data_IF_284667809145
#
_entry.id   IF_284667809145
#
_cell.length_a   1.000
_cell.length_b   1.000
_cell.length_c   1.000
_cell.angle_alpha   90.00
_cell.angle_beta   90.00
_cell.angle_gamma   90.00
#
_symmetry.space_group_name_H-M   'P 1'
#
loop_
_entity.id
_entity.type
_entity.pdbx_description
1 polymer ?
#
# COMPACT_ATOMS: atom_id res chain seq x y z
N UNK A 1 -22.24 -21.68 -82.28
CA UNK A 1 -22.76 -19.89 -82.31
C UNK A 1 -21.51 -19.52 -81.13
N UNK A 2 -21.07 -18.03 -81.09
CA UNK A 2 -20.68 -17.91 -80.03
C UNK A 2 -19.98 -18.47 -78.80
N UNK A 3 -18.75 -17.37 -79.06
CA UNK A 3 -17.90 -17.15 -77.86
C UNK A 3 -17.30 -17.40 -76.80
N UNK A 4 -15.70 -17.34 -76.48
CA UNK A 4 -15.27 -17.36 -75.76
C UNK A 4 -14.79 -16.45 -74.81
N UNK A 5 -14.09 -16.59 -73.58
CA UNK A 5 -13.72 -15.80 -72.52
C UNK A 5 -12.82 -16.57 -71.77
N UNK A 6 -11.09 -17.10 -71.31
CA UNK A 6 -9.78 -16.25 -71.39
C UNK A 6 -9.85 -16.11 -70.06
N UNK A 7 -8.52 -16.65 -69.53
CA UNK A 7 -7.63 -16.19 -68.43
C UNK A 7 -8.20 -16.02 -66.86
N UNK A 8 -7.33 -16.25 -65.81
CA UNK A 8 -5.53 -16.41 -65.59
C UNK A 8 -5.80 -16.94 -64.28
N UNK A 9 -4.40 -17.18 -64.72
CA UNK A 9 -3.50 -18.23 -63.34
C UNK A 9 -2.77 -17.56 -62.60
N UNK A 10 -3.24 -17.78 -61.00
CA UNK A 10 -1.98 -17.08 -60.38
C UNK A 10 -1.60 -18.13 -59.63
N UNK A 11 -0.34 -19.30 -59.06
CA UNK A 11 -0.26 -20.13 -58.13
C UNK A 11 -0.08 -19.29 -56.63
N UNK A 12 -0.43 -19.87 -55.91
CA UNK A 12 0.34 -19.34 -54.53
C UNK A 12 0.36 -20.32 -53.45
N UNK A 13 2.37 -20.68 -53.33
CA UNK A 13 2.79 -20.66 -52.45
C UNK A 13 2.56 -20.64 -50.86
N UNK A 14 1.99 -21.43 -50.10
CA UNK A 14 1.66 -21.65 -49.01
C UNK A 14 3.10 -21.84 -48.38
N UNK A 15 3.53 -20.31 -47.88
CA UNK A 15 5.02 -20.36 -46.86
C UNK A 15 3.99 -20.34 -45.29
N UNK A 16 4.52 -21.89 -45.00
CA UNK A 16 3.75 -21.72 -43.38
C UNK A 16 5.01 -21.27 -42.31
N UNK A 17 4.94 -19.94 -42.09
CA UNK A 17 5.92 -19.32 -40.90
C UNK A 17 5.64 -19.88 -39.41
N UNK A 18 6.20 -21.07 -39.14
CA UNK A 18 6.04 -21.04 -37.73
C UNK A 18 6.57 -19.83 -36.94
N UNK A 19 5.68 -19.31 -36.78
CA UNK A 19 6.19 -18.21 -35.81
C UNK A 19 6.30 -18.82 -34.03
N UNK A 20 7.90 -18.53 -33.89
CA UNK A 20 8.50 -18.75 -32.68
C UNK A 20 7.59 -18.05 -31.75
N UNK A 21 6.68 -17.97 -30.82
CA UNK A 21 6.27 -17.13 -29.75
C UNK A 21 7.87 -16.57 -29.12
N UNK A 22 8.59 -15.95 -29.68
CA UNK A 22 9.92 -15.31 -27.90
C UNK A 22 8.34 -15.35 -26.88
N UNK A 23 8.29 -16.29 -25.38
CA UNK A 23 7.95 -15.98 -24.49
C UNK A 23 9.03 -14.90 -23.90
N UNK A 24 8.56 -13.79 -23.78
CA UNK A 24 9.69 -12.66 -22.91
C UNK A 24 9.96 -13.28 -21.48
N UNK A 25 10.90 -13.87 -21.37
CA UNK A 25 11.18 -13.99 -19.83
C UNK A 25 11.09 -12.46 -19.30
N UNK A 26 10.01 -12.98 -18.61
CA UNK A 26 9.89 -11.47 -17.01
C UNK A 26 11.22 -11.41 -16.76
N UNK A 27 11.42 -9.99 -17.05
CA UNK A 27 13.12 -9.51 -16.25
C UNK A 27 13.00 -9.75 -15.39
N UNK A 28 11.82 -10.02 -14.11
CA UNK A 28 11.43 -10.09 -12.72
C UNK A 28 11.72 -11.49 -12.63
N UNK A 29 12.24 -12.24 -11.37
CA UNK A 29 12.15 -13.52 -11.21
C UNK A 29 12.09 -13.53 -9.90
N UNK A 30 10.90 -14.30 -9.37
CA UNK A 30 11.06 -14.70 -8.18
C UNK A 30 11.46 -16.42 -8.22
N UNK A 31 12.14 -15.99 -6.48
CA UNK A 31 13.01 -17.68 -6.74
C UNK A 31 12.93 -18.00 -5.16
N UNK A 32 13.05 -19.25 -5.07
CA UNK A 32 13.22 -19.74 -3.64
C UNK A 32 14.26 -21.00 -3.28
N UNK A 33 14.55 -21.39 -2.21
CA UNK A 33 15.62 -22.25 -2.07
C UNK A 33 16.22 -22.08 -0.95
N UNK A 34 17.69 -22.05 -0.91
CA UNK A 34 18.63 -22.31 0.33
C UNK A 34 20.14 -21.55 0.48
N UNK A 35 20.24 -20.82 0.91
CA UNK A 35 20.93 -20.30 1.15
C UNK A 35 22.02 -21.01 2.91
N UNK A 36 23.01 -22.05 2.26
CA UNK A 36 23.67 -22.80 2.97
C UNK A 36 22.52 -23.73 3.92
N UNK A 37 22.27 -23.55 4.82
CA UNK A 37 21.05 -24.66 5.65
C UNK A 37 19.17 -23.46 5.65
N UNK A 38 19.43 -22.41 5.62
CA UNK A 38 18.37 -21.25 5.59
C UNK A 38 17.60 -21.46 4.44
N UNK A 39 16.39 -21.39 4.83
CA UNK A 39 15.35 -21.28 3.58
C UNK A 39 15.56 -19.69 3.24
N UNK A 40 15.37 -19.43 1.83
CA UNK A 40 15.61 -17.93 1.79
C UNK A 40 13.99 -17.70 0.46
N UNK A 41 13.43 -16.70 0.15
CA UNK A 41 12.92 -15.79 -1.09
C UNK A 41 13.81 -14.73 -1.83
N UNK A 42 13.84 -15.16 -2.90
CA UNK A 42 14.57 -14.10 -3.74
C UNK A 42 13.97 -13.11 -4.77
N UNK A 43 13.82 -12.06 -5.28
CA UNK A 43 13.71 -11.16 -5.93
C UNK A 43 14.47 -10.93 -6.97
N UNK A 44 14.83 -10.65 -8.38
CA UNK A 44 15.46 -10.48 -8.91
C UNK A 44 15.07 -9.75 -10.41
N UNK A 45 15.68 -8.53 -10.83
CA UNK A 45 15.39 -7.75 -11.75
C UNK A 45 16.91 -7.93 -12.96
N UNK A 46 16.30 -8.90 -13.85
CA UNK A 46 17.32 -8.24 -15.18
C UNK A 46 17.20 -7.82 -16.31
N UNK A 47 16.51 -6.66 -16.03
CA UNK A 47 15.74 -6.05 -17.25
C UNK A 47 16.56 -4.86 -17.67
N UNK A 48 18.07 -4.95 -17.10
CA UNK A 48 19.07 -4.13 -17.36
C UNK A 48 20.27 -5.29 -16.63
N UNK A 49 20.91 -6.15 -17.51
CA UNK A 49 21.90 -6.81 -17.00
C UNK A 49 23.46 -6.50 -16.34
N UNK A 50 23.41 -4.86 -17.25
CA UNK A 50 24.65 -4.76 -15.89
C UNK A 50 24.39 -3.86 -15.11
N UNK A 51 23.07 -4.18 -14.68
CA UNK A 51 22.49 -3.04 -13.17
C UNK A 51 21.33 -4.20 -12.75
N UNK A 52 21.63 -5.21 -12.51
CA UNK A 52 20.78 -6.20 -11.88
C UNK A 52 20.46 -5.37 -10.27
N UNK A 53 18.99 -5.54 -10.17
CA UNK A 53 18.62 -5.06 -8.75
C UNK A 53 17.73 -6.74 -8.29
N UNK A 54 17.61 -6.33 -6.69
CA UNK A 54 17.22 -7.53 -6.17
C UNK A 54 17.09 -7.26 -4.95
N UNK A 55 16.32 -8.11 -4.23
CA UNK A 55 16.04 -8.75 -2.64
C UNK A 55 16.12 -9.65 -2.83
N UNK A 56 16.00 -10.35 -1.23
CA UNK A 56 16.05 -11.75 -0.97
C UNK A 56 15.84 -11.54 1.22
N UNK A 57 14.91 -12.20 1.44
CA UNK A 57 14.90 -12.30 2.46
C UNK A 57 15.05 -14.05 2.91
N UNK A 58 15.35 -14.38 4.37
CA UNK A 58 15.60 -15.10 5.25
C UNK A 58 13.80 -15.76 5.95
N UNK A 59 13.26 -16.88 5.67
CA UNK A 59 12.03 -17.44 5.65
C UNK A 59 11.19 -17.41 7.58
N UNK A 60 12.70 -16.87 8.13
CA UNK A 60 12.67 -17.01 9.48
C UNK A 60 12.53 -15.96 9.74
N UNK A 61 12.91 -14.76 9.07
CA UNK A 61 13.14 -13.48 9.41
C UNK A 61 12.18 -12.20 9.02
N UNK A 62 12.03 -12.74 7.71
CA UNK A 62 11.06 -11.76 6.67
C UNK A 62 11.97 -10.38 6.76
N UNK A 63 13.29 -10.17 7.11
CA UNK A 63 13.65 -9.14 6.30
C UNK A 63 14.29 -8.68 5.21
N UNK A 64 14.04 -8.21 4.21
CA UNK A 64 14.62 -7.70 3.07
C UNK A 64 16.16 -7.25 3.05
N UNK A 65 16.76 -8.25 2.43
CA UNK A 65 18.25 -7.58 2.26
C UNK A 65 18.65 -7.64 0.68
N UNK A 66 18.90 -5.75 0.12
CA UNK A 66 18.87 -5.32 -1.03
C UNK A 66 20.01 -6.19 -1.73
N UNK A 67 19.49 -6.39 -2.81
CA UNK A 67 21.19 -6.62 -4.12
C UNK A 67 20.95 -5.62 -5.05
N UNK A 68 22.33 -5.46 -5.33
CA UNK A 68 22.60 -4.91 -6.99
C UNK A 68 23.91 -6.05 -7.19
N UNK A 69 23.84 -5.78 -8.71
CA UNK A 69 24.72 -6.74 -9.65
C UNK A 69 24.93 -6.09 -10.80
N UNK A 70 25.23 -7.57 -11.37
CA UNK A 70 25.29 -7.72 -13.17
C UNK A 70 24.93 -9.25 -13.24
N UNK A 71 24.42 -9.58 -14.55
CA UNK A 71 24.10 -10.68 -15.32
C UNK A 71 25.35 -10.55 -16.81
N UNK A 72 26.38 -11.57 -16.66
CA UNK A 72 27.44 -11.74 -17.85
C UNK A 72 26.43 -13.08 -18.33
N UNK A 73 25.87 -13.42 -19.70
CA UNK A 73 25.79 -14.74 -19.96
C UNK A 73 24.52 -15.44 -18.95
N UNK A 74 25.05 -16.63 -18.10
CA UNK A 74 24.86 -17.31 -17.60
C UNK A 74 25.53 -16.65 -16.13
N UNK A 75 26.45 -16.32 -15.61
CA UNK A 75 26.76 -16.09 -14.63
C UNK A 75 26.26 -14.61 -13.90
N UNK A 76 25.67 -14.45 -12.55
CA UNK A 76 25.09 -13.71 -11.99
C UNK A 76 25.86 -12.98 -10.69
N UNK A 77 25.87 -12.08 -10.44
CA UNK A 77 26.79 -11.47 -9.60
C UNK A 77 25.82 -10.78 -8.94
N UNK A 78 25.80 -10.61 -7.60
CA UNK A 78 25.00 -9.79 -6.59
C UNK A 78 25.73 -9.45 -5.45
N UNK A 79 25.86 -8.78 -5.04
CA UNK A 79 26.45 -7.92 -3.70
C UNK A 79 25.40 -7.45 -2.50
N UNK A 80 25.16 -7.72 -1.30
CA UNK A 80 24.56 -7.35 -0.40
C UNK A 80 24.18 -5.80 -0.13
N UNK A 81 23.30 -5.25 -0.41
CA UNK A 81 23.26 -3.46 -0.40
C UNK A 81 23.01 -3.01 -1.47
N UNK A 82 22.77 -1.52 -1.21
CA UNK A 82 22.70 -1.10 -2.61
C UNK A 82 23.93 -0.30 -3.11
N UNK A 83 23.59 -0.26 -4.36
CA UNK A 83 24.83 0.43 -5.43
C UNK A 83 25.94 1.49 -4.48
N UNK A 84 27.20 1.16 -3.91
CA UNK A 84 27.69 2.35 -3.12
C UNK A 84 28.57 2.82 -4.18
N UNK A 85 28.90 4.39 -4.72
CA UNK A 85 29.78 5.28 -5.14
C UNK A 85 30.74 5.44 -4.57
N UNK A 86 30.77 4.88 -3.56
CA UNK A 86 32.40 4.68 -2.86
C UNK A 86 33.39 4.22 -3.15
N UNK A 87 34.79 4.45 -3.53
CA UNK A 87 35.77 3.93 -3.77
C UNK A 87 36.55 2.93 -2.49
N UNK A 88 35.88 2.99 -1.31
CA UNK A 88 36.41 2.48 -0.08
C UNK A 88 35.34 1.47 0.35
N UNK A 89 34.23 1.07 -0.46
CA UNK A 89 32.99 0.48 0.38
C UNK A 89 33.96 -0.85 0.99
N UNK A 90 33.42 -1.02 2.52
CA UNK A 90 33.86 -2.52 3.02
C UNK A 90 33.06 -3.52 2.26
N UNK A 91 33.85 -4.45 2.57
CA UNK A 91 33.54 -5.80 1.57
C UNK A 91 32.18 -6.57 1.68
N UNK A 92 31.26 -6.21 1.05
CA UNK A 92 30.04 -6.80 1.21
C UNK A 92 30.03 -8.23 1.11
N UNK A 93 28.97 -8.96 1.56
CA UNK A 93 28.08 -10.52 1.24
C UNK A 93 27.98 -9.99 -0.25
N UNK A 94 28.29 -11.36 -1.00
CA UNK A 94 27.92 -11.71 -2.44
C UNK A 94 27.62 -12.77 -2.40
N UNK A 95 26.55 -12.64 -3.62
CA UNK A 95 26.53 -14.27 -4.48
C UNK A 95 27.37 -14.73 -5.65
N UNK A 96 27.62 -15.23 -5.96
CA UNK A 96 27.90 -15.78 -7.54
C UNK A 96 27.40 -16.97 -7.85
N UNK A 97 26.49 -16.90 -9.01
CA UNK A 97 25.42 -17.84 -9.25
C UNK A 97 25.56 -18.23 -10.38
N UNK A 98 25.44 -19.40 -11.11
CA UNK A 98 25.13 -19.87 -12.32
C UNK A 98 24.10 -20.44 -12.93
N UNK A 99 23.65 -20.16 -13.44
CA UNK A 99 22.10 -20.75 -14.41
C UNK A 99 22.32 -21.66 -14.45
N UNK A 100 21.32 -22.78 -14.03
CA UNK A 100 21.04 -24.02 -14.79
C UNK A 100 19.72 -24.56 -15.07
N UNK A 101 19.02 -25.91 -15.79
CA UNK A 101 17.74 -26.24 -15.93
C UNK A 101 16.94 -26.10 -14.86
N UNK A 102 17.49 -25.91 -13.74
CA UNK A 102 16.39 -25.86 -12.31
C UNK A 102 16.01 -24.48 -11.90
N UNK A 103 17.45 -23.62 -12.09
CA UNK A 103 17.18 -22.08 -11.58
C UNK A 103 18.50 -21.87 -11.70
N UNK A 104 18.99 -21.37 -10.38
CA UNK A 104 20.46 -20.73 -10.02
C UNK A 104 21.13 -21.22 -8.95
N UNK A 105 22.90 -21.79 -9.35
CA UNK A 105 23.20 -22.43 -8.29
C UNK A 105 24.33 -21.43 -8.00
N UNK A 106 24.93 -21.47 -6.83
CA UNK A 106 26.54 -21.45 -6.98
C UNK A 106 27.15 -20.95 -5.25
N UNK A 107 27.48 -19.78 -4.97
CA UNK A 107 27.97 -19.83 -3.66
C UNK A 107 27.57 -18.43 -3.19
N UNK A 108 27.05 -18.06 -1.46
CA UNK A 108 27.19 -16.74 -1.03
C UNK A 108 28.91 -16.71 -0.22
N UNK A 109 29.09 -15.53 -0.49
CA UNK A 109 31.04 -14.92 0.44
C UNK A 109 30.38 -14.37 1.29
N UNK A 110 30.31 -14.22 2.70
CA UNK A 110 30.10 -13.33 3.22
C UNK A 110 31.10 -12.29 3.34
N UNK A 111 30.93 -11.23 4.48
CA UNK A 111 31.86 -9.90 4.56
C UNK A 111 33.19 -10.47 5.39
N UNK A 112 33.05 -11.57 6.33
CA UNK A 112 34.25 -12.16 6.79
C UNK A 112 35.26 -13.16 5.94
N UNK A 113 34.52 -13.56 4.49
CA UNK A 113 35.07 -14.56 3.94
C UNK A 113 34.46 -15.53 4.54
N UNK A 114 33.14 -15.86 4.71
CA UNK A 114 32.66 -17.53 5.15
C UNK A 114 31.56 -17.87 3.59
N UNK A 115 32.02 -18.84 2.80
CA UNK A 115 31.33 -19.21 2.14
C UNK A 115 30.44 -20.69 2.42
N UNK A 116 29.21 -20.42 1.63
CA UNK A 116 27.70 -20.83 1.79
C UNK A 116 27.41 -21.57 0.49
N UNK A 117 26.99 -22.48 0.14
CA UNK A 117 26.33 -23.16 -0.65
C UNK A 117 24.79 -22.54 -1.20
N UNK A 118 24.61 -21.95 -2.43
CA UNK A 118 23.22 -21.71 -3.17
C UNK A 118 22.47 -22.29 -3.86
N UNK A 119 21.44 -22.65 -3.55
CA UNK A 119 20.96 -23.40 -4.82
C UNK A 119 19.26 -22.29 -4.70
N UNK A 120 18.10 -21.76 -5.77
CA UNK A 120 17.65 -21.30 -6.10
C UNK A 120 16.69 -21.93 -7.04
N UNK A 121 15.24 -22.28 -6.98
CA UNK A 121 14.80 -22.44 -8.49
C UNK A 121 13.56 -21.97 -8.50
N UNK A 122 12.90 -21.15 -9.56
CA UNK A 122 12.14 -20.59 -9.78
C UNK A 122 10.37 -20.69 -8.72
N UNK A 123 10.34 -19.58 -7.93
CA UNK A 123 9.39 -19.54 -6.92
C UNK A 123 7.95 -20.87 -7.37
N UNK A 124 7.64 -21.33 -6.52
CA UNK A 124 6.28 -21.80 -6.42
C UNK A 124 5.36 -21.83 -4.98
N UNK A 125 4.61 -21.52 -4.45
CA UNK A 125 4.08 -21.22 -3.29
C UNK A 125 2.86 -22.48 -3.67
N UNK A 126 2.06 -22.82 -2.68
CA UNK A 126 0.93 -23.89 -2.10
C UNK A 126 0.02 -22.37 -2.62
N UNK A 127 -1.13 -22.46 -3.48
CA UNK A 127 -2.47 -22.05 -3.52
C UNK A 127 -3.28 -22.02 -2.30
N UNK A 128 -3.83 -20.74 -1.57
CA UNK A 128 -4.73 -20.36 -0.67
C UNK A 128 -5.88 -20.91 -0.30
N UNK A 129 -5.73 -21.78 0.62
CA UNK A 129 -6.81 -22.57 1.08
C UNK A 129 -8.41 -21.90 0.98
N UNK A 130 -9.23 -22.40 0.99
CA UNK A 130 -10.33 -21.80 1.35
C UNK A 130 -10.31 -21.15 2.90
N UNK A 131 -11.34 -20.11 2.67
CA UNK A 131 -11.09 -19.40 3.99
C UNK A 131 -9.99 -18.29 4.36
N UNK A 132 -8.97 -18.50 3.21
CA UNK A 132 -8.11 -17.52 3.47
C UNK A 132 -8.49 -15.75 2.74
N UNK A 133 -7.73 -15.13 3.62
CA UNK A 133 -8.23 -13.26 3.50
C UNK A 133 -8.26 -12.94 1.89
N UNK A 134 -9.09 -12.83 1.65
CA UNK A 134 -8.84 -12.06 0.19
C UNK A 134 -7.58 -11.55 -0.83
N UNK A 135 -6.96 -10.49 0.24
CA UNK A 135 -5.85 -10.02 0.05
C UNK A 135 -4.73 -10.96 0.10
N UNK A 136 -4.80 -12.13 0.62
CA UNK A 136 -3.52 -12.66 0.66
C UNK A 136 -3.74 -13.47 -0.66
N UNK A 137 -5.30 -13.79 -0.93
CA UNK A 137 -5.39 -14.82 -2.29
C UNK A 137 -4.71 -13.71 -3.46
N UNK A 138 -4.77 -12.50 -3.44
CA UNK A 138 -4.70 -11.45 -4.09
C UNK A 138 -3.15 -11.19 -4.69
N UNK A 139 -2.75 -11.45 -3.48
CA UNK A 139 -1.35 -11.23 -3.44
C UNK A 139 -0.39 -12.72 -4.20
N UNK A 140 -0.96 -13.92 -3.80
CA UNK A 140 -0.46 -14.97 -4.40
C UNK A 140 -0.35 -14.92 -6.06
N UNK A 141 -1.62 -13.53 -6.47
CA UNK A 141 -1.66 -13.97 -8.29
C UNK A 141 -1.14 -12.75 -8.34
N UNK A 142 -0.83 -11.88 -8.17
CA UNK A 142 0.28 -10.32 -8.28
C UNK A 142 0.92 -9.98 -7.85
N UNK A 143 1.59 -10.36 -6.88
CA UNK A 143 3.06 -10.35 -6.10
C UNK A 143 3.42 -11.54 -5.34
N UNK A 144 3.57 -12.43 -5.84
CA UNK A 144 3.82 -13.91 -5.17
C UNK A 144 5.14 -13.61 -4.13
N UNK A 145 6.11 -12.76 -4.20
CA UNK A 145 7.38 -12.55 -3.40
C UNK A 145 6.79 -11.59 -1.75
N UNK A 146 5.43 -10.78 -2.07
CA UNK A 146 5.05 -10.60 -0.82
C UNK A 146 4.21 -11.76 -0.41
N UNK A 147 3.47 -12.55 -0.98
CA UNK A 147 2.56 -13.62 -0.63
C UNK A 147 3.18 -14.92 0.12
N UNK A 148 4.61 -14.76 -0.83
CA UNK A 148 5.15 -16.13 0.53
C UNK A 148 5.85 -14.89 1.73
N UNK A 149 6.43 -13.94 1.72
CA UNK A 149 6.75 -12.76 2.85
C UNK A 149 5.57 -13.34 4.18
N UNK A 150 4.35 -13.00 3.61
CA UNK A 150 3.14 -13.10 4.52
C UNK A 150 2.74 -14.12 5.00
N UNK A 151 3.12 -15.22 3.96
CA UNK A 151 2.67 -16.44 4.12
C UNK A 151 3.08 -16.90 5.46
N UNK A 152 1.78 -18.01 6.33
CA UNK A 152 2.49 -18.92 7.49
C UNK A 152 3.05 -17.62 8.47
N UNK A 153 2.65 -15.94 8.17
CA UNK A 153 2.51 -15.46 9.55
C UNK A 153 1.64 -15.75 10.03
N UNK A 154 1.39 -15.49 11.58
CA UNK A 154 0.51 -15.39 12.44
C UNK A 154 0.25 -14.36 13.45
N UNK A 155 -0.86 -13.65 14.14
CA UNK A 155 -1.09 -12.36 14.31
C UNK A 155 -1.08 -13.11 16.11
N UNK A 156 -0.69 -12.12 16.83
CA UNK A 156 -0.89 -12.44 18.12
C UNK A 156 -2.07 -11.69 18.90
N UNK A 157 -2.94 -12.35 19.50
CA UNK A 157 -3.88 -12.22 20.00
C UNK A 157 -3.85 -10.71 21.64
N UNK A 158 -4.37 -9.97 21.21
CA UNK A 158 -4.08 -8.45 22.52
C UNK A 158 -5.25 -8.46 22.68
N UNK A 159 -5.42 -7.62 23.91
CA UNK A 159 -6.32 -7.10 24.40
C UNK A 159 -8.06 -6.65 23.56
N UNK A 160 -9.34 -6.82 24.73
CA UNK A 160 -10.14 -6.92 23.86
C UNK A 160 -10.71 -5.03 24.59
N UNK A 161 -11.43 -4.38 23.94
CA UNK A 161 -11.80 -3.30 24.13
C UNK A 161 -13.27 -2.91 23.61
N UNK A 162 -13.78 -2.82 24.22
CA UNK A 162 -15.66 -1.89 24.59
C UNK A 162 -15.28 -0.36 23.97
N UNK A 163 -16.25 -0.02 22.75
CA UNK A 163 -16.09 1.12 21.81
C UNK A 163 -17.42 1.78 21.79
N UNK A 164 -18.08 2.59 21.82
CA UNK A 164 -19.51 2.97 21.47
C UNK A 164 -20.45 1.74 21.23
N UNK A 165 -20.42 0.88 22.23
CA UNK A 165 -21.43 -0.51 22.29
C UNK A 165 -21.20 -1.78 21.19
N UNK A 166 -19.93 -2.05 20.96
CA UNK A 166 -19.22 -2.92 20.02
C UNK A 166 -17.76 -3.47 20.85
N UNK A 167 -17.96 -4.28 20.59
CA UNK A 167 -16.38 -5.05 21.34
C UNK A 167 -15.41 -5.56 20.33
N UNK A 168 -13.98 -4.97 20.36
CA UNK A 168 -13.44 -5.32 19.61
C UNK A 168 -12.05 -6.25 20.13
N UNK A 169 -11.66 -7.31 19.15
CA UNK A 169 -10.44 -7.92 19.97
C UNK A 169 -9.65 -7.31 19.06
N UNK A 170 -8.09 -6.98 19.82
CA UNK A 170 -6.49 -6.31 19.11
C UNK A 170 -6.12 -7.19 18.53
N UNK A 171 -5.50 -7.37 17.50
CA UNK A 171 -4.30 -8.17 17.07
C UNK A 171 -3.12 -7.74 16.46
N UNK A 172 -1.98 -8.05 16.90
CA UNK A 172 -0.98 -7.75 16.66
C UNK A 172 0.23 -8.23 15.28
N UNK A 173 0.75 -8.02 14.76
CA UNK A 173 2.25 -9.04 13.90
C UNK A 173 3.52 -8.52 14.82
N UNK A 174 4.08 -9.54 14.89
CA UNK A 174 5.22 -10.06 15.99
C UNK A 174 6.44 -9.45 15.72
N UNK A 175 6.59 -8.99 14.18
CA UNK A 175 7.94 -8.87 14.07
C UNK A 175 7.81 -7.04 13.55
N UNK A 176 6.60 -6.62 12.75
CA UNK A 176 6.45 -4.84 12.91
C UNK A 176 5.84 -4.41 14.03
N UNK A 177 5.41 -5.25 14.81
CA UNK A 177 4.13 -4.53 16.11
C UNK A 177 3.33 -3.89 15.66
N UNK A 178 2.83 -3.95 14.12
CA UNK A 178 2.00 -2.95 13.66
C UNK A 178 0.37 -4.07 14.37
N UNK A 179 -0.25 -3.19 14.40
CA UNK A 179 -1.78 -3.72 15.04
C UNK A 179 -2.77 -3.28 14.28
N UNK A 180 -4.17 -4.07 14.52
CA UNK A 180 -5.63 -3.60 14.36
C UNK A 180 -6.56 -4.55 15.37
N UNK A 181 -7.84 -4.05 15.32
CA UNK A 181 -8.47 -5.34 15.72
C UNK A 181 -9.41 -5.74 14.92
N UNK A 182 -9.96 -6.53 15.39
CA UNK A 182 -11.88 -7.25 14.77
C UNK A 182 -12.68 -6.77 15.62
N UNK A 183 -13.76 -6.67 15.14
CA UNK A 183 -15.30 -6.46 16.11
C UNK A 183 -15.68 -8.00 16.23
N UNK A 184 -16.10 -8.07 17.36
CA UNK A 184 -16.08 -9.51 17.72
C UNK A 184 -17.72 -9.94 18.17
N UNK A 185 -18.42 -8.05 18.92
CA UNK A 185 -19.57 -7.82 19.12
C UNK A 185 -20.12 -6.90 18.37
N UNK A 186 -21.11 -6.64 18.28
CA UNK A 186 -22.33 -5.66 18.08
C UNK A 186 -22.87 -5.52 16.57
N UNK A 187 -22.62 -5.78 15.77
CA UNK A 187 -22.81 -6.72 14.58
C UNK A 187 -23.64 -7.60 14.21
N UNK A 188 -24.18 -7.83 13.05
CA UNK A 188 -24.46 -8.92 12.37
C UNK A 188 -23.73 -9.87 12.03
N UNK A 189 -24.02 -11.01 12.22
CA UNK A 189 -22.41 -11.85 12.13
C UNK A 189 -21.70 -11.53 10.56
N UNK A 190 -22.90 -11.56 9.40
CA UNK A 190 -22.55 -11.29 8.33
C UNK A 190 -21.73 -10.18 8.04
N UNK A 191 -22.02 -8.98 8.43
CA UNK A 191 -21.34 -7.81 8.51
C UNK A 191 -20.31 -7.94 8.83
N UNK A 192 -19.87 -7.97 10.48
CA UNK A 192 -18.84 -8.26 11.06
C UNK A 192 -17.63 -9.29 10.66
N UNK A 193 -18.19 -10.58 9.84
CA UNK A 193 -17.32 -11.10 8.34
C UNK A 193 -16.67 -9.93 7.79
N UNK A 194 -17.14 -8.92 7.17
CA UNK A 194 -17.02 -8.50 6.22
C UNK A 194 -16.36 -7.34 6.54
N UNK A 195 -16.87 -6.61 7.49
CA UNK A 195 -15.71 -5.82 8.37
C UNK A 195 -14.69 -6.11 8.64
N UNK A 196 -13.96 -7.24 9.17
CA UNK A 196 -12.96 -7.91 9.43
C UNK A 196 -12.16 -8.83 8.75
N UNK A 197 -12.98 -7.97 7.25
CA UNK A 197 -11.68 -8.57 5.89
C UNK A 197 -10.81 -7.79 5.84
N UNK A 198 -11.84 -6.53 5.66
CA UNK A 198 -11.07 -4.83 5.20
C UNK A 198 -10.20 -4.16 6.50
N UNK A 199 -10.54 -4.85 7.97
CA UNK A 199 -9.61 -4.58 8.66
C UNK A 199 -8.34 -5.55 8.50
N UNK A 200 -8.57 -6.66 8.67
CA UNK A 200 -7.54 -7.53 8.24
C UNK A 200 -6.58 -7.40 7.03
N UNK A 201 -7.33 -6.88 6.07
CA UNK A 201 -6.70 -6.64 4.74
C UNK A 201 -5.65 -5.15 4.96
N UNK A 202 -6.32 -4.59 5.85
CA UNK A 202 -5.85 -3.13 5.93
C UNK A 202 -4.15 -3.02 7.05
N UNK A 203 -4.17 -4.07 7.93
CA UNK A 203 -2.93 -5.16 8.62
C UNK A 203 -1.97 -5.38 7.64
N UNK A 204 -2.31 -6.58 7.14
CA UNK A 204 -1.41 -7.43 6.39
C UNK A 204 -0.84 -6.37 5.41
N UNK A 205 -1.60 -5.55 4.72
CA UNK A 205 -0.94 -3.86 3.50
C UNK A 205 0.56 -3.17 4.27
N UNK A 206 -0.74 -2.85 5.77
CA UNK A 206 0.84 -1.95 6.46
C UNK A 206 1.58 -2.82 6.83
N UNK A 207 1.75 -4.55 7.09
CA UNK A 207 2.92 -5.19 7.59
C UNK A 207 3.46 -5.67 6.60
N UNK A 208 3.13 -5.44 4.73
CA UNK A 208 4.02 -5.44 3.88
C UNK A 208 4.90 -3.97 3.76
N UNK A 209 3.80 -2.97 3.98
CA UNK A 209 4.58 -1.46 3.91
C UNK A 209 6.07 -0.92 5.19
N UNK A 210 5.60 -2.07 6.33
CA UNK A 210 6.92 -1.95 7.42
C UNK A 210 7.84 -2.61 6.26
N UNK A 211 7.66 -3.66 5.45
CA UNK A 211 8.94 -4.35 5.24
C UNK A 211 9.72 -3.71 4.48
N UNK A 212 9.05 -3.03 3.24
CA UNK A 212 8.97 -2.08 2.42
C UNK A 212 10.40 -1.10 2.59
N UNK A 213 9.62 -0.08 3.50
CA UNK A 213 10.07 1.01 4.40
C UNK A 213 10.96 0.74 5.17
N UNK A 214 11.67 -0.76 5.72
CA UNK A 214 12.84 -1.29 6.29
C UNK A 214 13.84 -1.39 5.62
N UNK A 215 13.61 -2.26 3.93
CA UNK A 215 14.15 -1.88 2.79
C UNK A 215 14.89 -1.17 2.29
N UNK A 216 13.82 0.22 2.66
CA UNK A 216 14.33 1.54 2.37
C UNK A 216 15.04 1.85 2.77
N UNK A 217 14.94 2.21 4.27
CA UNK A 217 16.18 2.88 5.35
C UNK A 217 17.66 2.36 5.27
N UNK A 218 17.21 0.88 5.18
CA UNK A 218 18.76 0.14 5.52
C UNK A 218 19.32 0.39 6.88
N UNK A 219 19.77 0.82 7.53
CA UNK A 219 20.38 0.45 9.26
C UNK A 219 19.72 2.07 9.60
N UNK A 220 18.74 1.60 10.62
CA UNK A 220 17.84 2.88 11.60
C UNK A 220 16.52 3.06 11.23
N UNK A 221 15.71 2.82 10.16
CA UNK A 221 14.33 2.91 9.54
C UNK A 221 14.26 2.98 10.72
N UNK A 222 12.62 3.17 10.72
CA UNK A 222 12.08 3.57 11.72
C UNK A 222 9.92 3.23 11.32
N UNK A 223 8.88 2.85 11.96
CA UNK A 223 8.07 2.63 11.16
C UNK A 223 6.98 2.55 12.25
N UNK A 224 6.35 3.40 13.20
CA UNK A 224 5.25 3.18 14.15
C UNK A 224 3.96 3.67 13.58
N UNK A 225 3.16 3.17 14.41
CA UNK A 225 1.54 3.20 13.44
C UNK A 225 1.01 3.09 15.46
N UNK A 226 -0.19 3.90 14.77
CA UNK A 226 -1.26 3.94 15.33
C UNK A 226 -2.53 3.75 15.58
N UNK A 227 -3.20 2.44 15.76
CA UNK A 227 -4.56 2.71 15.31
C UNK A 227 -5.76 3.30 16.25
N UNK A 228 -6.76 4.21 16.40
CA UNK A 228 -7.77 4.53 16.74
C UNK A 228 -8.85 4.73 16.44
N UNK A 229 -9.76 3.54 17.30
CA UNK A 229 -11.21 3.72 16.77
C UNK A 229 -11.72 5.48 17.10
N UNK A 230 -12.22 5.43 15.88
CA UNK A 230 -13.33 7.28 15.79
C UNK A 230 -14.61 7.14 16.00
N UNK A 231 -15.65 6.31 15.05
CA UNK A 231 -16.88 6.59 15.45
C UNK A 231 -17.59 4.98 15.01
N UNK A 232 -18.29 4.23 15.70
CA UNK A 232 -19.13 2.89 14.98
C UNK A 232 -20.69 3.56 15.00
N UNK A 233 -21.48 2.81 14.35
CA UNK A 233 -22.80 2.85 13.92
C UNK A 233 -23.52 1.88 13.41
N UNK A 234 -24.20 1.69 13.25
CA UNK A 234 -24.67 0.26 12.39
C UNK A 234 -24.88 0.44 11.03
N UNK A 235 -24.70 1.56 10.40
CA UNK A 235 -24.43 2.22 9.25
C UNK A 235 -22.83 2.14 8.97
N UNK A 236 -22.05 3.06 9.66
CA UNK A 236 -20.31 3.10 9.43
C UNK A 236 -19.66 2.76 11.30
N UNK A 237 -18.52 2.16 10.19
CA UNK A 237 -17.49 2.24 10.99
C UNK A 237 -16.13 3.36 10.95
N UNK A 238 -15.54 3.64 11.37
CA UNK A 238 -14.40 4.80 11.30
C UNK A 238 -13.22 4.55 12.15
N UNK A 239 -11.80 4.26 11.24
CA UNK A 239 -11.15 4.36 12.52
C UNK A 239 -9.83 5.43 11.60
N UNK A 240 -8.96 5.99 12.74
CA UNK A 240 -7.85 6.72 12.44
C UNK A 240 -6.73 5.43 12.14
N UNK A 241 -5.72 5.85 11.65
CA UNK A 241 -4.24 4.99 11.35
C UNK A 241 -3.42 5.97 10.91
N UNK A 242 -2.52 6.70 12.26
CA UNK A 242 -1.50 7.24 11.96
C UNK A 242 -0.30 6.33 11.73
N UNK A 243 0.59 6.96 10.81
CA UNK A 243 1.68 6.42 10.99
C UNK A 243 2.60 7.38 10.99
N UNK A 244 4.24 7.14 11.42
CA UNK A 244 5.12 7.88 11.61
C UNK A 244 6.50 6.91 10.95
N UNK A 245 6.96 7.29 9.90
CA UNK A 245 8.35 6.47 9.92
C UNK A 245 9.39 7.54 8.81
N UNK A 246 10.42 6.12 9.20
CA UNK A 246 11.96 6.87 8.56
C UNK A 246 11.94 5.89 7.43
N UNK A 247 11.78 6.01 6.18
CA UNK A 247 12.24 4.74 4.92
C UNK A 247 13.32 5.22 4.45
N UNK A 248 14.59 5.97 4.84
CA UNK A 248 15.09 6.61 4.06
C UNK A 248 14.96 7.80 3.46
N UNK A 249 15.67 8.74 3.35
CA UNK A 249 15.43 9.84 2.58
C UNK A 249 16.37 10.76 3.82
N UNK A 250 16.27 12.30 3.23
CA UNK A 250 16.75 13.25 3.90
C UNK A 250 16.01 13.59 5.71
N UNK A 251 14.70 13.07 6.03
CA UNK A 251 13.96 13.86 7.07
C UNK A 251 13.18 12.26 7.58
N UNK A 252 12.70 12.08 8.55
CA UNK A 252 11.36 11.34 8.80
C UNK A 252 9.95 11.78 8.23
N UNK A 253 8.53 11.56 7.69
CA UNK A 253 7.44 11.82 7.89
C UNK A 253 6.37 11.00 8.95
N UNK A 254 5.16 11.58 8.67
CA UNK A 254 4.13 11.32 9.24
C UNK A 254 2.85 11.97 8.52
N UNK A 255 1.67 10.77 9.03
CA UNK A 255 0.37 10.84 8.78
C UNK A 255 -0.73 10.25 8.96
N UNK A 256 -1.94 10.99 8.68
CA UNK A 256 -3.23 9.66 9.09
C UNK A 256 -3.78 9.29 7.93
N UNK A 257 -3.95 7.96 7.64
CA UNK A 257 -5.16 7.47 6.67
C UNK A 257 -5.96 6.77 7.19
N UNK A 258 -6.74 7.50 7.33
CA UNK A 258 -8.35 6.62 7.87
C UNK A 258 -9.00 5.29 7.08
N UNK A 259 -9.63 4.76 8.05
CA UNK A 259 -10.52 3.94 7.36
C UNK A 259 -11.85 4.17 7.63
N UNK A 260 -12.69 4.61 6.38
CA UNK A 260 -14.04 4.36 6.41
C UNK A 260 -15.13 3.59 6.44
N UNK A 261 -15.86 3.02 6.51
CA UNK A 261 -16.31 1.61 6.16
C UNK A 261 -17.56 1.89 6.33
N UNK A 262 -18.69 1.70 5.03
CA UNK A 262 -20.54 1.25 4.96
C UNK A 262 -20.25 -0.10 4.94
N UNK A 263 -20.94 -0.14 6.76
CA UNK A 263 -21.35 -1.57 7.61
C UNK A 263 -22.29 -2.41 6.51
N UNK A 264 -22.98 -1.40 5.63
CA UNK A 264 -24.40 -2.25 5.07
C UNK A 264 -23.49 -2.75 3.84
N UNK A 265 -22.57 -2.46 3.09
CA UNK A 265 -22.19 -3.12 1.90
C UNK A 265 -20.68 -3.52 2.13
N UNK A 266 -19.81 -3.12 3.41
CA UNK A 266 -18.96 -3.91 3.67
C UNK A 266 -17.78 -2.97 2.77
N UNK A 267 -17.65 -1.78 2.13
CA UNK A 267 -16.57 -1.18 1.88
C UNK A 267 -16.18 0.22 2.10
N UNK A 268 -15.05 0.45 1.57
CA UNK A 268 -14.49 1.52 1.69
C UNK A 268 -14.72 2.52 1.02
N UNK A 269 -15.32 3.83 1.98
CA UNK A 269 -15.99 5.21 1.30
C UNK A 269 -14.50 6.10 1.53
N UNK A 270 -14.78 6.50 0.22
CA UNK A 270 -14.38 7.84 -0.27
C UNK A 270 -14.80 9.09 0.27
N UNK A 271 -13.93 10.20 0.42
CA UNK A 271 -15.11 11.33 0.90
C UNK A 271 -16.08 11.11 0.02
N UNK A 272 -16.15 11.66 -1.98
CA UNK A 272 -17.32 11.62 -2.17
C UNK A 272 -18.26 10.91 -2.31
N UNK A 273 -18.48 9.81 -1.41
CA UNK A 273 -18.72 8.58 -1.31
C UNK A 273 -19.98 9.16 -0.41
N UNK A 274 -19.66 10.09 0.22
CA UNK A 274 -20.49 10.97 1.81
C UNK A 274 -20.44 12.39 1.70
N UNK A 275 -19.84 13.23 1.02
CA UNK A 275 -20.17 14.72 0.35
C UNK A 275 -19.92 14.84 -0.50
N UNK A 276 -20.73 15.40 -1.41
CA UNK A 276 -20.26 15.97 -2.77
C UNK A 276 -20.90 17.42 -3.02
N UNK A 277 -20.06 18.51 -3.18
CA UNK A 277 -20.41 19.93 -3.54
C UNK A 277 -20.34 20.36 -4.89
N UNK A 278 -19.96 19.40 -5.56
CA UNK A 278 -19.89 19.77 -6.66
C UNK A 278 -20.69 19.59 -8.15
N UNK A 279 -21.22 19.93 -8.91
CA UNK A 279 -22.45 19.58 -9.81
C UNK A 279 -22.43 18.26 -10.26
N UNK A 280 -23.49 17.40 -10.94
CA UNK A 280 -23.59 15.97 -11.10
C UNK A 280 -23.25 14.90 -10.56
N UNK A 281 -22.72 13.63 -10.86
CA UNK A 281 -22.65 12.62 -10.41
C UNK A 281 -21.41 13.20 -9.33
N UNK A 282 -20.90 12.20 -8.09
CA UNK A 282 -19.54 12.40 -7.52
C UNK A 282 -18.69 11.61 -8.45
N UNK A 283 -17.46 11.71 -8.55
CA UNK A 283 -16.19 11.29 -9.05
C UNK A 283 -15.94 10.30 -8.07
N UNK A 284 -14.95 9.13 -8.72
CA UNK A 284 -14.72 7.83 -8.14
C UNK A 284 -13.14 7.75 -8.17
N UNK A 285 -12.50 7.49 -6.67
CA UNK A 285 -11.45 7.37 -6.66
C UNK A 285 -10.53 6.79 -7.89
N UNK A 286 -10.96 6.62 -8.66
CA UNK A 286 -10.10 5.84 -9.98
C UNK A 286 -10.00 6.99 -11.00
N UNK A 287 -10.54 8.74 -10.75
CA UNK A 287 -10.73 9.56 -11.94
C UNK A 287 -9.65 10.68 -11.34
N UNK A 288 -8.29 10.15 -10.89
CA UNK A 288 -7.11 11.33 -9.73
C UNK A 288 -7.15 12.56 -10.24
N UNK A 289 -7.33 12.79 -12.09
CA UNK A 289 -7.34 13.83 -12.17
C UNK A 289 -8.28 15.01 -11.97
N UNK A 290 -9.26 14.45 -12.44
CA UNK A 290 -11.24 15.32 -12.22
C UNK A 290 -11.11 15.64 -10.45
N UNK A 291 -10.35 14.28 -9.67
CA UNK A 291 -10.55 14.53 -8.02
C UNK A 291 -9.72 15.90 -7.85
N UNK A 292 -8.24 15.66 -7.81
CA UNK A 292 -7.34 16.91 -7.43
C UNK A 292 -8.20 17.86 -8.26
N UNK A 293 -8.48 18.26 -9.18
CA UNK A 293 -9.06 19.29 -9.67
C UNK A 293 -10.63 19.97 -8.95
N UNK A 294 -11.30 19.10 -8.76
CA UNK A 294 -12.72 19.44 -7.96
C UNK A 294 -11.89 19.67 -6.00
N UNK A 295 -11.07 18.79 -5.95
CA UNK A 295 -10.87 19.43 -4.56
C UNK A 295 -9.61 20.45 -4.43
N UNK A 296 -9.20 21.22 -5.09
CA UNK A 296 -8.43 22.56 -5.45
C UNK A 296 -9.37 23.39 -5.72
N UNK A 297 -10.08 23.17 -6.61
CA UNK A 297 -11.22 24.69 -7.07
C UNK A 297 -12.50 24.62 -6.46
N UNK A 298 -13.01 23.42 -5.42
CA UNK A 298 -14.37 23.13 -5.27
C UNK A 298 -14.44 23.12 -4.10
N UNK A 299 -13.83 21.78 -3.71
CA UNK A 299 -14.41 21.49 -2.28
C UNK A 299 -13.15 22.38 -1.17
N UNK A 300 -12.05 22.48 -1.01
CA UNK A 300 -11.11 23.57 -0.32
C UNK A 300 -11.68 24.91 0.02
N UNK A 301 -12.35 25.30 -1.27
CA UNK A 301 -12.50 26.95 -1.53
C UNK A 301 -14.17 27.09 -0.25
N UNK A 302 -14.70 25.84 -0.81
CA UNK A 302 -16.05 26.01 0.19
C UNK A 302 -15.84 25.27 1.69
N UNK A 303 -14.87 24.34 1.96
CA UNK A 303 -14.52 24.11 3.29
C UNK A 303 -13.97 25.32 3.72
N UNK A 304 -13.60 26.26 3.11
CA UNK A 304 -12.68 27.22 3.78
C UNK A 304 -14.11 28.38 4.01
N UNK A 305 -15.02 28.14 3.54
CA UNK A 305 -15.92 29.21 3.57
C UNK A 305 -16.76 28.48 4.51
N UNK A 306 -17.23 26.94 4.88
CA UNK A 306 -17.78 26.85 6.53
C UNK A 306 -17.20 26.93 7.42
N UNK A 307 -15.63 26.89 7.42
CA UNK A 307 -14.78 26.44 8.75
C UNK A 307 -15.28 27.88 9.16
N UNK A 308 -14.93 29.12 8.54
CA UNK A 308 -14.78 30.75 8.62
C UNK A 308 -16.19 30.91 8.86
N UNK A 309 -17.15 30.46 8.75
CA UNK A 309 -18.55 30.38 9.20
C UNK A 309 -19.02 29.75 10.52
N UNK A 310 -18.38 28.69 10.74
CA UNK A 310 -18.48 27.75 12.06
C UNK A 310 -17.29 28.27 13.16
N UNK A 311 -16.13 29.04 12.79
CA UNK A 311 -14.93 28.99 13.23
C UNK A 311 -14.29 30.55 12.97
N UNK A 312 -14.76 31.35 13.14
CA UNK A 312 -14.28 32.31 12.56
C UNK A 312 -12.84 33.21 13.40
N UNK A 313 -12.73 32.26 14.54
CA UNK A 313 -11.71 32.92 15.21
C UNK A 313 -10.05 32.41 14.74
N UNK A 314 -10.13 30.93 14.47
CA UNK A 314 -9.26 29.47 14.04
C UNK A 314 -9.31 29.85 13.19
N UNK A 315 -9.98 30.89 11.61
CA UNK A 315 -9.71 30.94 10.09
C UNK A 315 -9.50 32.02 10.36
N UNK A 316 -8.92 33.00 11.40
CA UNK A 316 -8.62 34.12 11.05
C UNK A 316 -7.41 33.97 10.63
N UNK A 317 -6.70 34.97 9.16
CA UNK A 317 -5.26 34.95 8.98
C UNK A 317 -4.31 35.31 9.88
N UNK A 318 -3.29 34.52 10.00
CA UNK A 318 -2.03 35.26 10.83
C UNK A 318 -1.13 36.11 10.38
N UNK A 319 -1.00 37.45 11.29
CA UNK A 319 -0.31 38.43 10.77
C UNK A 319 0.84 37.98 9.94
N UNK A 320 1.70 37.08 10.24
CA UNK A 320 2.93 36.78 9.72
C UNK A 320 2.90 34.81 9.70
N UNK A 321 3.81 34.37 8.94
CA UNK A 321 3.80 32.54 8.92
C UNK A 321 4.42 32.28 10.66
N UNK A 322 5.00 33.03 10.89
CA UNK A 322 5.90 32.71 12.48
C UNK A 322 5.07 33.06 13.59
N UNK A 323 3.61 34.05 13.08
CA UNK A 323 2.66 33.79 14.38
C UNK A 323 1.60 32.71 14.30
N UNK A 324 1.54 31.90 13.22
CA UNK A 324 0.36 30.63 13.30
C UNK A 324 0.54 30.17 11.88
N UNK A 325 -0.88 29.16 12.19
CA UNK A 325 -1.25 28.38 10.94
C UNK A 325 -2.10 28.96 10.24
N UNK A 326 -2.21 29.46 8.80
CA UNK A 326 -3.19 30.20 7.60
C UNK A 326 -4.23 28.91 7.47
N UNK A 327 -4.92 28.69 8.14
CA UNK A 327 -6.09 27.61 8.01
C UNK A 327 -6.79 28.37 7.02
N UNK A 328 -6.82 29.64 6.52
CA UNK A 328 -7.65 30.33 5.82
C UNK A 328 -7.24 30.43 3.90
N UNK A 329 -6.04 29.67 4.06
CA UNK A 329 -5.66 29.10 2.96
C UNK A 329 -6.24 28.00 2.07
N UNK A 330 -6.72 27.99 0.76
CA UNK A 330 -7.77 27.07 0.41
C UNK A 330 -6.08 25.77 -0.07
N UNK A 331 -5.32 26.11 -0.14
CA UNK A 331 -3.83 24.92 -0.46
C UNK A 331 -3.77 23.86 0.59
N UNK A 332 -4.35 24.15 1.98
CA UNK A 332 -4.04 23.60 3.02
C UNK A 332 -5.39 22.09 3.08
N UNK A 333 -6.42 22.56 2.51
CA UNK A 333 -7.74 21.65 2.46
C UNK A 333 -7.57 20.73 1.37
N UNK A 334 -6.75 20.58 0.11
CA UNK A 334 -6.17 19.45 -0.79
C UNK A 334 -6.48 18.60 -0.62
N UNK A 335 -5.45 17.44 0.51
CA UNK A 335 -5.17 16.37 0.81
C UNK A 335 -6.21 16.20 1.82
N UNK A 336 -7.53 15.60 1.63
CA UNK A 336 -8.39 15.49 2.51
C UNK A 336 -8.33 14.24 3.66
N UNK A 337 -7.31 14.26 4.64
CA UNK A 337 -7.46 12.73 5.34
C UNK A 337 -8.78 13.38 6.22
N UNK A 338 -9.70 12.40 6.35
CA UNK A 338 -10.98 12.61 7.13
C UNK A 338 -11.68 11.44 7.50
N UNK A 339 -12.49 11.29 8.67
CA UNK A 339 -13.08 10.37 9.36
C UNK A 339 -14.15 10.90 10.20
N UNK A 340 -15.30 9.66 10.84
CA UNK A 340 -16.23 10.08 11.10
C UNK A 340 -16.31 10.38 12.50
N UNK A 341 -17.10 11.34 13.21
CA UNK A 341 -17.54 11.60 14.54
C UNK A 341 -18.61 11.39 14.98
N UNK A 342 -18.97 11.46 16.24
CA UNK A 342 -20.24 11.57 16.69
C UNK A 342 -20.99 13.40 16.27
N UNK A 343 -19.94 14.23 16.23
CA UNK A 343 -20.68 15.39 16.16
C UNK A 343 -20.56 15.87 14.67
N UNK A 344 -19.59 15.49 13.80
CA UNK A 344 -19.47 15.36 11.95
C UNK A 344 -18.47 15.09 11.71
N UNK A 345 -18.22 15.28 10.22
CA UNK A 345 -17.21 14.86 9.52
C UNK A 345 -15.94 15.23 10.13
N UNK A 346 -15.06 14.87 10.65
CA UNK A 346 -13.54 15.60 10.38
C UNK A 346 -13.16 15.68 9.13
N UNK A 347 -12.31 16.92 8.74
CA UNK A 347 -11.41 17.14 7.61
C UNK A 347 -10.20 17.92 8.06
N UNK A 348 -9.32 16.71 7.59
CA UNK A 348 -7.77 17.35 8.07
C UNK A 348 -7.10 18.51 7.00
N UNK A 349 -6.90 19.33 7.93
CA UNK A 349 -5.63 20.87 7.07
C UNK A 349 -4.49 19.87 6.91
N UNK A 350 -3.41 20.10 6.12
CA UNK A 350 -2.43 19.11 5.33
C UNK A 350 -1.57 20.38 5.20
N UNK A 351 -0.41 21.05 6.06
CA UNK A 351 0.55 21.89 5.77
C UNK A 351 2.19 21.22 5.42
N UNK A 352 2.79 21.82 4.60
CA UNK A 352 3.90 21.60 4.35
C UNK A 352 4.78 21.47 5.44
N UNK A 353 5.85 21.05 5.11
CA UNK A 353 7.12 19.79 6.26
C UNK A 353 6.99 21.11 7.28
N UNK A 354 7.48 22.36 7.52
CA UNK A 354 8.02 23.20 7.99
C UNK A 354 6.68 23.59 9.30
N UNK A 355 5.74 23.66 8.87
CA UNK A 355 3.99 23.76 9.54
C UNK A 355 3.44 23.04 10.05
N UNK A 356 4.41 21.41 9.36
CA UNK A 356 3.16 19.79 9.47
C UNK A 356 2.98 20.10 11.44
N UNK A 357 2.81 20.79 12.39
CA UNK A 357 2.53 20.95 13.70
C UNK A 357 0.58 21.89 13.61
N UNK A 358 0.51 22.37 12.40
CA UNK A 358 -0.81 22.62 12.26
C UNK A 358 -1.60 21.59 11.71
N UNK A 359 -1.11 20.50 11.05
CA UNK A 359 -2.07 19.57 10.53
C UNK A 359 -3.12 19.15 11.90
N UNK A 360 -4.27 18.41 11.10
CA UNK A 360 -5.75 17.83 11.87
C UNK A 360 -6.05 18.85 13.39
N UNK A 361 -6.06 20.13 12.80
CA UNK A 361 -6.90 20.53 13.91
C UNK A 361 -8.28 19.85 14.53
N UNK A 362 -8.65 20.00 15.70
CA UNK A 362 -9.13 19.31 16.56
C UNK A 362 -10.61 19.89 15.91
N UNK A 363 -10.82 21.30 15.92
CA UNK A 363 -12.19 21.68 15.36
C UNK A 363 -12.57 21.64 14.26
N UNK A 364 -11.91 20.99 13.32
CA UNK A 364 -12.09 21.41 11.69
C UNK A 364 -13.11 20.10 11.59
N UNK A 365 -14.62 20.08 12.21
CA UNK A 365 -15.31 19.21 12.05
C UNK A 365 -16.71 19.96 11.75
N UNK A 366 -17.23 18.87 10.70
CA UNK A 366 -18.26 19.45 9.62
C UNK A 366 -19.61 18.88 10.26
N UNK A 367 -20.49 20.03 10.81
CA UNK A 367 -21.64 19.28 11.39
C UNK A 367 -22.58 18.31 10.42
N UNK A 368 -23.26 17.42 10.63
CA UNK A 368 -24.20 16.61 9.58
C UNK A 368 -25.19 17.16 9.52
N UNK A 369 -25.78 18.46 9.78
CA UNK A 369 -26.84 19.18 9.47
C UNK A 369 -26.16 20.26 7.87
N UNK A 370 -25.01 20.05 7.97
CA UNK A 370 -24.13 20.98 6.71
C UNK A 370 -23.85 19.34 5.29
N UNK A 371 -23.21 18.44 6.11
CA UNK A 371 -23.03 17.29 5.33
C UNK A 371 -24.58 16.68 4.72
N UNK A 372 -25.37 16.48 4.80
CA UNK A 372 -27.11 15.83 4.64
C UNK A 372 -27.66 17.35 3.85
N UNK A 373 -26.86 18.41 3.38
CA UNK A 373 -27.38 19.10 2.31
C UNK A 373 -26.64 18.90 0.95
N UNK A 374 -25.50 18.07 1.12
CA UNK A 374 -24.26 17.78 -0.14
C UNK A 374 -24.28 16.07 0.19
N UNK A 375 -25.49 15.32 -0.57
CA UNK A 375 -24.78 13.82 -0.20
C UNK A 375 -24.30 13.64 -1.54
N UNK A 376 -23.28 12.25 -0.52
CA UNK A 376 -22.24 12.20 -1.78
C UNK A 376 -22.85 11.05 -2.46
N UNK A 377 -21.72 10.23 -3.20
CA UNK A 377 -22.55 8.69 -4.34
C UNK A 377 -23.56 7.62 -3.36
N UNK A 378 -23.32 7.34 -1.81
CA UNK A 378 -23.81 6.68 -1.49
C UNK A 378 -24.58 7.54 -0.39
N UNK A 379 -26.16 7.10 -0.21
CA UNK A 379 -26.80 6.71 0.57
C UNK A 379 -26.31 6.14 2.14
N UNK A 380 -25.73 6.91 2.75
CA UNK A 380 -24.82 6.60 4.08
C UNK A 380 -25.71 7.30 4.83
N UNK A 381 -26.22 6.35 5.98
CA UNK A 381 -26.74 6.78 7.41
C UNK A 381 -26.10 7.64 7.97
N UNK A 382 -25.89 8.97 7.78
CA UNK A 382 -25.34 9.89 8.66
C UNK A 382 -25.77 10.02 9.96
N UNK A 383 -25.12 9.87 11.43
CA UNK A 383 -25.48 10.27 12.75
C UNK A 383 -26.80 11.48 12.97
N UNK A 384 -27.88 10.94 13.73
CA UNK A 384 -29.03 11.74 13.93
C UNK A 384 -28.82 12.69 15.45
N UNK A 385 -27.99 14.01 15.38
CA UNK A 385 -27.44 14.58 16.49
C UNK A 385 -26.01 14.24 17.04
#
# INVERSE_FOLDING_TARGET
>A
MFNGLMRWLFGGLLVSLLGATAQASSSRQILVGTLGKMPIVMEISTSDPHKVTGRYFYQKYHHDLPLAGSLEEQSLQLSEGRESYAEDASPQAAFQLQRTAEGWQGQWQGANGKTLEVRLAPASAQEPKPGTLPYLAKLYREDLYEYLRLQGLTLKQGKQQDFMGYTLQWWSEPSSNLSMFKVIAGYPQDRQEQLNQLLMERLWREVGGYHECMLEAGKGGEFIQSVKPRFFSSAVLSVSIATSYTCGGAHPDFGDSPLNIDVNSGRDLSLTDVLWVGKGQPLKQSEHGALYEYNTQQLAPWLVEQFTALHPREMREPASEDEGCNYSDTGVWGDNSWYFTPRGLFISAHFPRVERACDGPQWAVLPYSVVRKHPGAVAVELPKR
#
